data_IF_889606809063
#
_entry.id   IF_889606809063
#
_cell.length_a   1.000
_cell.length_b   1.000
_cell.length_c   1.000
_cell.angle_alpha   90.00
_cell.angle_beta   90.00
_cell.angle_gamma   90.00
#
_symmetry.space_group_name_H-M   'P 1'
#
loop_
_entity.id
_entity.type
_entity.pdbx_description
1 polymer ?
#
# COMPACT_ATOMS: atom_id res chain seq x y z
N UNK A 1 -13.49 -7.83 18.52
CA UNK A 1 -11.89 -7.70 18.26
C UNK A 1 -11.66 -6.30 17.37
N UNK A 2 -10.40 -6.12 17.76
CA UNK A 2 -10.42 -4.47 17.75
C UNK A 2 -9.49 -4.74 16.32
N UNK A 3 -9.54 -4.04 14.95
CA UNK A 3 -9.13 -4.25 13.72
C UNK A 3 -8.39 -2.83 13.63
N UNK A 4 -7.12 -2.81 13.59
CA UNK A 4 -6.62 -1.58 12.86
C UNK A 4 -6.40 -1.47 11.50
N UNK A 5 -6.51 -0.37 11.04
CA UNK A 5 -6.01 -0.04 9.80
C UNK A 5 -4.70 0.84 9.18
N UNK A 6 -4.09 1.01 8.93
CA UNK A 6 -3.00 2.02 8.85
C UNK A 6 -2.92 2.39 7.08
N UNK A 7 -2.98 3.87 7.12
CA UNK A 7 -3.19 4.60 5.69
C UNK A 7 -2.03 5.48 6.25
N UNK A 8 -2.07 5.95 4.40
CA UNK A 8 -1.26 7.19 4.68
C UNK A 8 -1.68 8.50 5.30
N UNK A 9 -0.54 9.04 5.78
CA UNK A 9 -1.09 10.79 6.75
C UNK A 9 -1.72 11.35 5.88
N UNK A 10 -1.90 11.91 4.84
CA UNK A 10 -2.43 12.54 3.92
C UNK A 10 -4.18 12.22 3.43
N UNK A 11 -4.72 10.99 4.27
CA UNK A 11 -5.79 10.93 4.26
C UNK A 11 -6.83 11.64 4.09
N UNK A 12 -7.83 12.20 3.53
CA UNK A 12 -8.94 13.23 3.78
C UNK A 12 -9.49 12.51 5.07
N UNK A 13 -9.77 13.95 6.00
CA UNK A 13 -11.18 13.54 7.13
C UNK A 13 -12.05 12.51 6.91
N UNK A 14 -12.69 12.76 5.22
CA UNK A 14 -13.82 12.05 4.91
C UNK A 14 -13.53 10.60 4.94
N UNK A 15 -12.32 10.35 4.55
CA UNK A 15 -11.56 8.70 4.40
C UNK A 15 -11.57 8.06 4.94
N UNK A 16 -11.05 9.27 6.32
CA UNK A 16 -10.73 8.48 7.74
C UNK A 16 -12.22 8.48 8.63
N UNK A 17 -13.64 8.85 8.16
CA UNK A 17 -14.47 8.30 8.84
C UNK A 17 -15.56 7.73 8.20
N UNK A 18 -15.00 7.06 7.34
CA UNK A 18 -15.76 6.13 6.23
C UNK A 18 -15.14 4.45 6.86
N UNK A 19 -13.43 4.98 6.71
CA UNK A 19 -13.28 3.86 7.65
C UNK A 19 -13.58 3.25 8.70
N UNK A 20 -13.70 4.52 9.81
CA UNK A 20 -13.80 3.93 11.17
C UNK A 20 -15.80 3.86 11.39
N UNK A 21 -16.61 4.17 10.13
CA UNK A 21 -17.86 3.97 10.27
C UNK A 21 -18.10 1.91 10.45
N UNK A 22 -16.84 1.74 9.26
CA UNK A 22 -16.58 0.29 8.82
C UNK A 22 -16.30 -0.47 10.19
N UNK A 23 -15.76 -0.12 11.36
CA UNK A 23 -15.32 -0.47 12.50
C UNK A 23 -13.71 -0.52 12.33
N UNK A 24 -13.19 0.15 11.89
CA UNK A 24 -11.27 0.31 12.02
C UNK A 24 -11.26 1.14 13.20
N UNK A 25 -10.11 1.06 13.65
CA UNK A 25 -9.25 1.93 14.17
C UNK A 25 -8.48 2.43 13.37
N UNK A 26 -8.48 3.60 13.08
CA UNK A 26 -7.59 4.32 12.00
C UNK A 26 -6.43 4.98 12.42
N UNK A 27 -5.38 4.46 11.30
CA UNK A 27 -3.55 4.92 11.98
C UNK A 27 -3.04 5.27 11.22
N UNK A 28 -3.19 7.14 11.16
CA UNK A 28 -1.79 7.64 10.00
C UNK A 28 -0.95 7.87 10.51
N UNK A 29 -0.16 6.74 9.53
CA UNK A 29 1.52 6.36 9.61
C UNK A 29 2.00 7.63 8.87
N UNK A 30 2.86 8.08 10.13
CA UNK A 30 3.82 9.49 10.06
C UNK A 30 4.87 9.00 8.60
N UNK A 31 5.40 10.30 8.22
CA UNK A 31 6.54 10.17 6.99
C UNK A 31 7.98 9.11 7.26
N UNK A 32 8.31 8.57 6.95
CA UNK A 32 9.56 8.19 7.07
C UNK A 32 10.79 8.89 6.32
N UNK A 33 11.41 9.67 7.01
CA UNK A 33 13.02 10.32 6.53
C UNK A 33 13.59 9.77 5.47
N UNK A 34 13.64 8.63 5.93
CA UNK A 34 14.89 7.62 5.06
C UNK A 34 14.21 7.36 3.41
N UNK A 35 12.97 7.31 3.01
CA UNK A 35 11.90 7.45 1.71
C UNK A 35 11.93 8.53 1.12
N UNK A 36 12.09 8.74 0.03
CA UNK A 36 11.58 9.41 -1.19
C UNK A 36 10.18 9.96 -0.44
N UNK A 37 10.18 10.94 -1.16
CA UNK A 37 9.09 12.11 -0.63
C UNK A 37 7.62 11.56 -1.45
N UNK A 38 7.33 10.45 -2.61
CA UNK A 38 6.46 10.09 -2.84
C UNK A 38 6.19 8.46 -2.57
N UNK A 39 6.72 8.03 -1.32
CA UNK A 39 6.79 6.64 -0.62
C UNK A 39 6.55 6.72 0.41
N UNK A 40 7.29 8.10 1.11
CA UNK A 40 7.45 8.16 3.13
C UNK A 40 6.60 7.77 3.67
N UNK A 41 5.23 7.85 3.39
CA UNK A 41 3.67 8.05 4.26
C UNK A 41 2.70 6.16 3.49
N UNK A 42 3.41 5.90 2.50
CA UNK A 42 2.81 4.79 2.02
C UNK A 42 2.87 3.90 2.95
N UNK A 43 1.52 2.81 3.26
CA UNK A 43 1.85 1.83 4.46
C UNK A 43 1.95 0.38 3.75
N UNK A 44 2.44 0.12 2.26
CA UNK A 44 3.01 -0.65 1.56
C UNK A 44 4.25 -0.60 1.61
N UNK A 45 5.25 0.52 1.31
CA UNK A 45 6.58 0.60 1.68
C UNK A 45 6.88 0.89 3.07
N UNK A 46 5.88 1.00 4.38
CA UNK A 46 6.14 0.94 5.58
C UNK A 46 6.74 -0.04 6.79
N UNK A 47 5.14 -1.13 5.93
CA UNK A 47 4.63 -2.23 6.65
C UNK A 47 4.39 -2.78 5.84
N UNK A 48 4.44 -4.36 6.12
CA UNK A 48 4.56 -5.79 5.64
C UNK A 48 3.70 -6.59 5.95
N UNK A 49 2.51 -7.10 6.01
CA UNK A 49 1.83 -8.12 7.09
C UNK A 49 2.68 -9.93 6.55
N UNK A 50 3.29 -10.18 7.73
CA UNK A 50 3.65 -11.49 7.72
C UNK A 50 2.98 -12.38 7.63
N UNK A 51 3.08 -14.07 7.70
CA UNK A 51 2.10 -14.58 7.51
C UNK A 51 1.29 -14.85 8.85
N UNK A 52 2.54 -14.86 9.93
CA UNK A 52 2.77 -15.38 11.45
C UNK A 52 1.59 -14.43 12.18
N UNK A 53 1.02 -12.97 11.20
CA UNK A 53 -0.06 -11.99 12.10
C UNK A 53 0.72 -11.29 12.51
N UNK A 54 2.64 -10.84 12.56
CA UNK A 54 3.23 -9.98 12.50
C UNK A 54 3.00 -8.91 11.71
N UNK A 55 3.47 -7.52 12.19
CA UNK A 55 3.79 -6.27 10.77
C UNK A 55 4.84 -6.55 10.81
N UNK A 56 6.04 -6.83 9.76
CA UNK A 56 7.44 -5.99 9.68
C UNK A 56 7.36 -4.58 8.98
N UNK A 57 8.59 -4.06 9.58
CA UNK A 57 8.70 -2.54 9.81
C UNK A 57 10.23 -2.30 9.74
N UNK A 58 10.91 -1.03 8.86
CA UNK A 58 12.35 -0.93 9.74
C UNK A 58 12.14 -0.33 11.16
N UNK A 59 13.61 -0.77 11.58
CA UNK A 59 13.73 -0.73 13.57
C UNK A 59 13.62 0.89 13.18
N UNK A 60 13.98 1.82 12.76
CA UNK A 60 14.72 2.80 12.76
C UNK A 60 13.15 3.64 12.74
N UNK A 61 12.30 3.39 11.44
CA UNK A 61 10.82 3.57 11.52
C UNK A 61 10.28 3.43 12.89
N UNK A 62 10.06 2.30 13.08
CA UNK A 62 9.33 1.79 14.59
C UNK A 62 9.88 2.84 15.91
N UNK A 63 11.69 2.83 15.88
CA UNK A 63 11.81 3.68 17.02
C UNK A 63 11.14 5.02 17.21
N UNK A 64 10.99 6.18 15.93
CA UNK A 64 10.94 6.98 15.56
C UNK A 64 9.24 7.45 16.22
N UNK A 65 8.54 6.14 16.08
CA UNK A 65 7.20 6.40 16.38
C UNK A 65 6.72 5.33 17.05
N UNK A 66 7.38 4.77 18.25
CA UNK A 66 7.38 3.60 19.42
C UNK A 66 5.87 4.08 19.80
N UNK A 67 5.61 4.92 20.55
CA UNK A 67 4.65 5.38 21.05
C UNK A 67 3.65 5.06 20.39
N UNK A 68 3.03 5.34 19.10
CA UNK A 68 2.05 5.22 18.41
C UNK A 68 1.82 3.77 17.58
N UNK A 69 3.41 2.55 17.46
CA UNK A 69 2.77 1.38 17.71
C UNK A 69 2.66 0.14 19.12
N UNK A 70 3.14 0.81 19.78
CA UNK A 70 2.94 0.16 21.41
C UNK A 70 1.74 0.14 22.02
N UNK A 71 1.45 1.62 21.53
CA UNK A 71 -0.53 1.75 21.74
C UNK A 71 -1.44 0.78 20.97
N UNK A 72 -1.11 -0.11 19.89
CA UNK A 72 -1.82 -0.88 19.33
C UNK A 72 -1.87 -2.28 19.78
N UNK A 73 -1.24 -2.42 20.72
CA UNK A 73 -1.11 -3.75 21.42
C UNK A 73 -0.86 -5.05 20.27
N UNK A 74 -0.34 -4.94 18.68
CA UNK A 74 -0.13 -5.27 17.65
C UNK A 74 1.22 -5.74 18.02
N UNK A 75 1.69 -7.30 17.66
CA UNK A 75 2.82 -7.66 17.44
C UNK A 75 4.06 -7.30 15.54
N UNK A 76 5.01 -6.55 16.39
CA UNK A 76 5.94 -6.25 14.83
C UNK A 76 7.25 -7.04 15.04
N UNK A 77 7.53 -7.34 13.87
CA UNK A 77 8.48 -7.78 13.25
C UNK A 77 9.48 -6.87 12.89
N UNK A 78 11.25 -6.14 13.06
CA UNK A 78 11.48 -5.58 12.64
C UNK A 78 12.77 -5.65 11.51
N UNK A 79 13.40 -5.01 11.00
CA UNK A 79 14.41 -5.22 10.13
C UNK A 79 15.69 -3.73 9.82
N UNK A 80 16.51 -4.29 10.44
CA UNK A 80 17.42 -3.22 10.30
C UNK A 80 18.20 -3.08 8.49
N UNK A 81 17.82 -3.79 7.46
CA UNK A 81 18.04 -4.12 6.52
C UNK A 81 18.24 -2.29 5.73
N UNK A 82 18.82 -2.00 4.73
CA UNK A 82 19.25 -0.59 3.93
C UNK A 82 18.17 -0.22 3.23
N UNK A 83 17.74 1.45 4.06
CA UNK A 83 16.91 1.85 2.97
C UNK A 83 17.28 2.74 2.74
N UNK A 84 16.57 3.36 1.27
CA UNK A 84 17.49 4.62 1.01
C UNK A 84 16.18 5.46 -0.29
N UNK A 85 15.90 6.92 -0.09
CA UNK A 85 14.92 7.71 -0.87
C UNK A 85 14.92 7.34 -2.15
N UNK A 86 16.00 6.41 -3.12
CA UNK A 86 16.04 6.51 -4.15
C UNK A 86 15.51 5.22 -4.91
N UNK A 87 15.08 4.47 -5.81
CA UNK A 87 14.58 3.48 -6.74
C UNK A 87 15.94 2.49 -6.73
N UNK A 88 16.52 1.32 -6.34
CA UNK A 88 15.21 0.62 -5.63
C UNK A 88 15.48 0.20 -3.88
N UNK A 89 16.27 1.19 -3.27
CA UNK A 89 16.41 1.02 -2.40
C UNK A 89 15.15 1.38 -1.16
N UNK A 90 13.88 2.19 -1.78
CA UNK A 90 13.25 2.67 -1.65
C UNK A 90 12.11 1.45 -1.41
N UNK A 91 12.10 0.07 -2.07
CA UNK A 91 11.36 -0.75 -2.39
C UNK A 91 11.54 -1.99 -1.20
N UNK A 92 11.71 -1.72 -0.34
CA UNK A 92 12.52 -3.34 0.71
C UNK A 92 10.88 -3.77 1.06
N UNK A 93 9.97 -3.48 1.20
CA UNK A 93 9.22 -3.54 2.02
C UNK A 93 7.70 -3.80 0.78
N UNK A 94 7.56 -3.40 -0.22
CA UNK A 94 6.80 -3.03 -1.21
C UNK A 94 6.86 -4.54 -2.49
N UNK A 95 6.52 -5.80 -1.67
CA UNK A 95 6.74 -6.79 -2.29
C UNK A 95 4.78 -7.09 -2.29
N UNK A 96 3.83 -7.90 -3.56
CA UNK A 96 3.25 -8.37 -3.62
C UNK A 96 3.10 -9.62 -2.84
N UNK A 97 2.64 -10.19 -1.68
CA UNK A 97 1.94 -11.58 -1.09
C UNK A 97 0.68 -11.83 -1.77
N UNK A 98 0.32 -12.73 -2.66
CA UNK A 98 -1.00 -13.29 -3.22
C UNK A 98 -1.01 -14.63 -2.89
N UNK A 99 -1.70 -15.14 -1.94
CA UNK A 99 -2.29 -16.50 -1.68
C UNK A 99 -0.19 -17.24 -1.00
N UNK A 100 0.14 -17.97 -1.26
CA UNK A 100 1.41 -18.35 -0.40
C UNK A 100 2.58 -18.12 -1.72
N UNK A 101 2.51 -17.05 -2.58
CA UNK A 101 3.37 -16.58 -3.47
C UNK A 101 3.87 -15.15 -3.59
N UNK A 102 5.10 -15.05 -3.15
CA UNK A 102 5.88 -13.79 -3.02
C UNK A 102 6.13 -13.16 -4.25
N UNK A 103 6.05 -11.96 -4.62
CA UNK A 103 6.17 -11.29 -6.07
C UNK A 103 6.78 -10.31 -5.39
N UNK A 104 7.50 -9.92 -6.47
CA UNK A 104 8.59 -8.79 -5.82
C UNK A 104 10.09 -8.83 -7.30
N UNK A 105 10.75 -7.13 -6.95
CA UNK A 105 11.76 -7.54 -7.20
C UNK A 105 13.11 -8.29 -5.76
N UNK A 106 13.42 -9.31 -6.09
CA UNK A 106 13.88 -10.07 -5.38
C UNK A 106 15.40 -9.59 -4.78
N UNK A 107 15.92 -9.44 -5.66
CA UNK A 107 16.95 -8.18 -4.92
C UNK A 107 16.99 -7.48 -4.13
N UNK A 108 15.70 -6.55 -4.06
CA UNK A 108 15.78 -5.77 -3.38
C UNK A 108 14.56 -5.77 -2.05
N UNK A 109 13.75 -7.00 -2.42
CA UNK A 109 12.82 -6.85 -1.16
C UNK A 109 13.90 -7.96 0.47
N UNK A 110 13.13 -7.38 1.11
CA UNK A 110 13.39 -8.06 2.61
C UNK A 110 13.80 -9.38 2.58
N UNK A 111 14.80 -9.64 3.39
CA UNK A 111 15.47 -11.12 3.54
C UNK A 111 14.19 -11.31 4.72
N UNK A 112 13.63 -11.27 5.35
CA UNK A 112 12.54 -11.30 6.66
C UNK A 112 11.69 -11.50 5.66
N UNK A 113 11.25 -10.90 4.99
CA UNK A 113 9.92 -10.97 3.71
C UNK A 113 9.81 -12.21 2.77
N UNK A 114 11.58 -12.37 2.58
CA UNK A 114 11.56 -13.67 1.55
C UNK A 114 12.02 -14.85 2.14
N UNK A 115 12.06 -15.10 3.39
CA UNK A 115 12.14 -15.79 4.20
C UNK A 115 10.77 -16.61 4.66
N UNK A 116 9.93 -15.38 4.80
CA UNK A 116 8.14 -15.99 5.32
C UNK A 116 7.38 -16.84 4.03
N UNK A 117 7.91 -17.11 2.73
CA UNK A 117 7.19 -17.68 1.89
C UNK A 117 8.42 -18.36 1.22
N UNK A 118 7.36 -19.69 0.67
CA UNK A 118 8.35 -20.86 0.33
C UNK A 118 8.67 -20.61 -1.19
N UNK A 119 7.62 -19.70 -1.78
CA UNK A 119 7.48 -19.69 -3.40
C UNK A 119 7.64 -18.18 -4.04
N UNK A 120 8.77 -17.57 -4.77
CA UNK A 120 9.12 -16.45 -5.28
C UNK A 120 8.61 -16.37 -6.67
N UNK A 121 8.34 -15.54 -7.13
CA UNK A 121 8.12 -15.08 -8.37
C UNK A 121 9.08 -13.55 -9.07
N UNK A 122 10.21 -13.66 -9.36
CA UNK A 122 10.72 -12.75 -9.12
C UNK A 122 10.30 -11.53 -10.69
N UNK A 123 10.39 -10.67 -10.79
CA UNK A 123 9.87 -9.59 -11.79
C UNK A 123 10.68 -8.17 -11.41
N UNK A 124 10.42 -7.21 -12.42
CA UNK A 124 11.76 -5.99 -12.44
C UNK A 124 10.96 -5.53 -12.09
N UNK A 125 9.50 -4.86 -11.52
CA UNK A 125 8.93 -3.83 -10.58
C UNK A 125 9.10 -4.02 -9.30
N UNK A 126 9.57 -2.79 -9.02
CA UNK A 126 9.88 -2.51 -7.22
C UNK A 126 8.71 -2.12 -6.41
N UNK A 127 8.35 -1.45 -7.23
CA UNK A 127 6.73 -1.10 -6.65
C UNK A 127 5.70 -2.46 -7.01
N UNK A 128 6.12 -3.89 -6.49
CA UNK A 128 4.95 -4.85 -6.73
C UNK A 128 3.44 -4.70 -5.98
N UNK A 129 3.57 -4.37 -4.62
CA UNK A 129 2.41 -4.17 -4.03
C UNK A 129 1.34 -2.73 -4.27
N UNK A 130 2.07 -1.80 -4.85
CA UNK A 130 0.93 -0.93 -5.17
C UNK A 130 1.04 -0.70 -7.05
N UNK A 131 1.72 -1.71 -7.30
CA UNK A 131 1.48 -1.85 -9.24
C UNK A 131 0.16 -3.06 -9.32
N UNK A 132 -0.23 -3.46 -7.80
CA UNK A 132 -1.42 -4.29 -7.98
C UNK A 132 -2.55 -4.53 -7.37
N UNK A 133 -3.68 -4.50 -7.75
CA UNK A 133 -4.64 -4.16 -6.76
C UNK A 133 -4.94 -5.79 -6.54
N UNK A 134 -4.82 -6.07 -5.53
CA UNK A 134 -5.20 -7.28 -5.28
C UNK A 134 -7.21 -8.09 -4.57
N UNK A 135 -8.10 -8.69 -5.24
CA UNK A 135 -9.15 -9.16 -5.42
C UNK A 135 -9.67 -10.37 -4.50
N UNK A 136 -9.00 -9.77 -3.48
CA UNK A 136 -8.72 -11.19 -3.16
C UNK A 136 -7.60 -12.39 -2.87
N UNK A 137 -8.20 -13.81 -2.85
CA UNK A 137 -6.86 -14.30 -2.95
C UNK A 137 -6.71 -14.94 -4.51
N UNK A 138 -7.30 -14.60 -5.32
CA UNK A 138 -7.70 -15.13 -7.25
C UNK A 138 -7.44 -14.32 -7.94
N UNK A 139 -7.75 -12.93 -7.14
CA UNK A 139 -8.16 -11.88 -8.52
C UNK A 139 -7.06 -10.84 -8.29
N UNK A 140 -6.62 -9.94 -9.74
CA UNK A 140 -5.85 -8.93 -9.58
C UNK A 140 -6.04 -8.06 -10.71
N UNK A 141 -5.41 -6.76 -10.69
CA UNK A 141 -5.88 -5.91 -11.52
C UNK A 141 -4.25 -5.19 -11.30
N UNK A 142 -3.85 -5.02 -12.55
CA UNK A 142 -3.16 -4.72 -12.87
C UNK A 142 -2.27 -3.60 -14.25
N UNK A 143 -1.37 -2.64 -14.18
CA UNK A 143 -1.00 -1.95 -15.25
C UNK A 143 0.08 -2.49 -16.05
N UNK A 144 1.07 -3.05 -15.53
CA UNK A 144 2.04 -3.75 -15.78
C UNK A 144 2.28 -4.85 -16.23
N UNK A 145 2.42 -5.80 -17.49
CA UNK A 145 2.71 -6.46 -18.28
C UNK A 145 3.75 -7.59 -17.68
N UNK A 146 4.59 -7.12 -16.64
CA UNK A 146 5.58 -8.39 -15.97
C UNK A 146 4.78 -8.84 -15.21
N UNK A 147 4.51 -8.18 -14.12
CA UNK A 147 2.55 -8.30 -13.04
C UNK A 147 2.15 -9.25 -13.72
N UNK A 148 1.07 -9.08 -14.41
CA UNK A 148 0.54 -9.58 -15.18
C UNK A 148 1.00 -11.19 -15.99
N UNK A 149 2.04 -11.11 -16.38
CA UNK A 149 2.48 -12.51 -16.74
C UNK A 149 2.63 -13.31 -15.49
N UNK A 150 3.25 -12.78 -14.42
CA UNK A 150 3.64 -13.39 -13.31
C UNK A 150 2.83 -14.33 -12.67
N UNK A 151 1.61 -13.22 -12.32
CA UNK A 151 0.44 -13.37 -11.76
C UNK A 151 -0.19 -14.76 -12.72
N UNK A 152 -0.65 -14.78 -13.90
CA UNK A 152 -1.18 -15.25 -14.41
C UNK A 152 -0.53 -17.10 -14.53
N UNK A 153 0.68 -17.13 -14.39
CA UNK A 153 1.76 -17.97 -14.44
C UNK A 153 1.58 -19.23 -13.32
N UNK A 154 1.01 -18.41 -12.34
CA UNK A 154 0.31 -18.78 -10.67
C UNK A 154 -0.97 -18.98 -10.75
N UNK A 155 -1.63 -18.88 -12.00
CA UNK A 155 -2.99 -19.73 -11.92
C UNK A 155 -3.87 -18.08 -11.06
N UNK A 156 -3.46 -17.17 -11.01
CA UNK A 156 -4.11 -15.76 -10.91
C UNK A 156 -5.02 -15.37 -12.05
N UNK A 157 -6.23 -14.90 -11.69
CA UNK A 157 -7.38 -13.99 -12.90
C UNK A 157 -6.70 -12.60 -12.83
N UNK A 158 -6.63 -12.01 -13.79
CA UNK A 158 -5.96 -10.67 -13.96
C UNK A 158 -6.65 -9.74 -15.10
N UNK A 159 -7.18 -9.14 -14.46
CA UNK A 159 -7.52 -7.73 -15.35
C UNK A 159 -6.20 -6.52 -15.74
N UNK A 160 -6.01 -6.94 -17.11
CA UNK A 160 -4.56 -5.67 -17.38
C UNK A 160 -5.57 -4.24 -18.02
N UNK A 161 -5.25 -2.74 -17.22
CA UNK A 161 -5.91 -1.95 -17.15
C UNK A 161 -5.19 -0.78 -17.69
N UNK A 162 -4.97 0.05 -18.98
CA UNK A 162 -4.20 1.27 -18.83
C UNK A 162 -3.74 2.22 -17.84
N UNK A 163 -2.72 2.52 -17.57
CA UNK A 163 -2.40 3.19 -16.67
C UNK A 163 -3.21 4.86 -16.85
N UNK A 164 -2.95 5.55 -15.80
CA UNK A 164 -3.13 6.54 -15.75
C UNK A 164 -4.76 7.21 -15.00
N UNK A 165 -4.97 8.37 -14.43
CA UNK A 165 -6.23 8.52 -13.95
C UNK A 165 -6.41 8.14 -12.32
N UNK A 166 -4.77 7.99 -12.03
CA UNK A 166 -4.54 7.78 -10.33
C UNK A 166 -3.83 8.98 -9.94
N UNK A 167 -4.10 9.13 -8.69
CA UNK A 167 -2.79 11.11 -8.63
C UNK A 167 -2.13 10.22 -8.17
N UNK A 168 -0.46 10.44 -8.07
CA UNK A 168 0.28 10.05 -6.91
C UNK A 168 1.07 11.63 -6.44
N UNK A 169 0.80 11.74 -5.01
CA UNK A 169 1.19 13.19 -4.83
C UNK A 169 2.50 12.95 -3.61
N UNK A 170 3.42 13.69 -4.27
CA UNK A 170 4.49 14.09 -2.75
C UNK A 170 4.06 14.23 -1.33
N UNK A 171 4.42 13.49 -0.27
CA UNK A 171 4.12 14.01 0.72
C UNK A 171 4.78 15.23 1.17
N UNK A 172 3.86 15.92 1.59
CA UNK A 172 5.09 17.14 2.25
C UNK A 172 5.61 16.67 3.18
N UNK A 173 7.04 17.22 3.22
CA UNK A 173 7.57 17.30 4.03
C UNK A 173 7.19 17.50 5.59
N UNK A 174 6.69 16.81 6.35
CA UNK A 174 6.53 17.28 7.89
C UNK A 174 7.65 17.56 9.02
N UNK A 175 7.64 18.86 9.31
CA UNK A 175 8.95 19.02 10.33
C UNK A 175 9.40 20.15 9.93
N UNK A 176 10.50 20.43 10.56
CA UNK A 176 11.92 21.56 10.32
C UNK A 176 12.79 21.35 10.30
N UNK A 177 13.56 21.99 9.70
CA UNK A 177 15.24 21.68 8.64
C UNK A 177 15.73 21.78 9.80
N UNK A 178 17.43 21.13 9.55
CA UNK A 178 18.10 21.20 10.96
C UNK A 178 18.63 22.49 11.36
N UNK A 179 17.77 23.78 10.74
CA UNK A 179 18.43 25.18 11.35
C UNK A 179 16.83 25.60 12.07
N UNK A 180 16.16 24.40 12.04
CA UNK A 180 14.98 24.69 13.24
C UNK A 180 13.49 25.30 12.52
N UNK A 181 13.62 25.69 10.81
CA UNK A 181 12.91 26.42 10.18
C UNK A 181 11.94 25.18 9.44
N UNK A 182 10.46 26.02 9.68
CA UNK A 182 9.88 24.83 9.05
C UNK A 182 9.71 24.18 7.71
N UNK A 183 9.94 23.53 7.08
CA UNK A 183 9.93 22.45 5.89
C UNK A 183 9.10 23.29 4.95
N UNK A 184 8.94 24.39 3.83
CA UNK A 184 7.67 24.46 3.48
C UNK A 184 7.71 23.30 2.25
N UNK A 185 6.52 23.09 2.64
CA UNK A 185 5.47 22.11 1.10
C UNK A 185 6.97 22.12 0.08
N UNK A 186 7.20 21.59 -1.17
CA UNK A 186 7.55 21.27 -1.87
C UNK A 186 6.58 21.55 -2.81
N UNK A 187 6.36 23.48 -3.59
CA UNK A 187 5.39 23.87 -4.32
C UNK A 187 4.84 23.08 -5.19
N UNK A 188 3.52 23.04 -5.58
CA UNK A 188 2.45 22.39 -6.33
C UNK A 188 2.79 20.98 -6.97
N UNK A 189 2.69 19.74 -6.16
CA UNK A 189 3.81 18.50 -6.36
C UNK A 189 3.42 18.20 -7.78
N UNK A 190 4.53 18.08 -8.09
CA UNK A 190 4.56 16.96 -9.60
C UNK A 190 3.24 16.26 -9.27
N UNK A 191 2.39 16.09 -10.23
CA UNK A 191 1.53 15.21 -10.14
C UNK A 191 2.35 14.19 -11.07
N UNK A 192 2.13 12.72 -10.70
CA UNK A 192 2.54 11.71 -11.70
C UNK A 192 1.18 10.71 -11.33
N UNK A 193 1.58 10.17 -12.36
CA UNK A 193 0.57 8.55 -13.00
C UNK A 193 0.80 7.73 -10.95
N UNK A 194 -0.14 7.45 -10.36
CA UNK A 194 -0.35 6.45 -9.37
C UNK A 194 -0.51 5.06 -9.93
N UNK A 195 -0.18 4.14 -8.94
CA UNK A 195 -0.57 2.71 -9.27
C UNK A 195 -1.80 2.94 -8.56
N UNK A 196 -2.95 1.60 -9.25
CA UNK A 196 -4.16 1.00 -8.91
C UNK A 196 -4.24 -0.05 -7.60
N UNK A 197 -2.82 -0.72 -7.44
CA UNK A 197 -2.92 -1.25 -5.82
C UNK A 197 -2.58 -0.45 -5.04
N UNK A 198 -2.45 0.94 -4.98
CA UNK A 198 -1.84 2.02 -3.88
C UNK A 198 -3.07 3.11 -4.22
N UNK A 199 -4.18 2.91 -4.78
CA UNK A 199 -5.73 3.33 -5.03
C UNK A 199 -6.69 2.61 -3.92
N UNK A 200 -6.57 1.37 -3.61
CA UNK A 200 -7.61 0.74 -2.98
C UNK A 200 -6.96 -0.18 -2.23
N UNK A 201 -8.07 -1.05 -1.09
CA UNK A 201 -7.72 -2.07 -0.27
C UNK A 201 -9.04 -2.99 -0.15
N UNK A 202 -8.46 -4.16 0.01
CA UNK A 202 -9.72 -4.77 0.54
C UNK A 202 -10.36 -4.97 1.72
N UNK A 203 -11.28 -4.54 2.03
CA UNK A 203 -11.99 -4.08 3.92
C UNK A 203 -12.68 -5.55 4.29
N UNK A 204 -12.02 -6.86 3.98
CA UNK A 204 -12.87 -8.01 3.86
C UNK A 204 -12.81 -9.08 3.05
N UNK A 205 -13.89 -9.53 2.75
CA UNK A 205 -13.87 -10.67 1.72
C UNK A 205 -14.71 -10.31 0.46
N UNK A 206 -15.04 -9.45 0.72
CA UNK A 206 -16.08 -9.27 -0.45
C UNK A 206 -16.05 -7.42 -0.91
N UNK A 207 -15.52 -6.69 -0.53
CA UNK A 207 -15.53 -5.71 -0.32
C UNK A 207 -13.76 -4.86 -0.62
N UNK A 208 -13.93 -4.03 -1.90
CA UNK A 208 -12.96 -3.13 -1.76
C UNK A 208 -12.76 -1.63 -1.65
N UNK A 209 -12.87 -1.28 -1.25
CA UNK A 209 -12.45 0.15 -1.08
C UNK A 209 -11.46 1.10 -1.47
N UNK A 210 -11.60 2.02 -2.40
CA UNK A 210 -11.16 2.83 -2.79
C UNK A 210 -10.72 4.49 -1.99
N UNK A 211 -9.27 5.07 -2.04
CA UNK A 211 -9.29 5.94 -1.63
C UNK A 211 -9.22 7.19 -2.50
N UNK A 212 -10.94 7.70 -2.70
CA UNK A 212 -11.59 8.68 -3.91
C UNK A 212 -12.54 8.36 -4.15
N UNK A 213 -13.31 8.74 -5.26
CA UNK A 213 -14.62 8.01 -6.09
C UNK A 213 -14.32 7.50 -6.94
N UNK A 214 -14.29 5.87 -6.95
CA UNK A 214 -14.23 4.26 -7.93
C UNK A 214 -15.38 5.11 -9.42
N UNK A 215 -15.81 5.68 -8.96
CA UNK A 215 -16.98 5.67 -9.85
C UNK A 215 -16.43 6.46 -11.22
N UNK A 216 -15.78 7.58 -10.83
CA UNK A 216 -15.32 8.92 -11.79
C UNK A 216 -14.06 8.21 -12.55
N UNK A 217 -13.41 6.67 -11.93
CA UNK A 217 -12.33 6.35 -12.84
C UNK A 217 -13.12 5.98 -14.14
N UNK A 218 -12.01 6.35 -14.98
CA UNK A 218 -11.86 6.30 -16.43
C UNK A 218 -12.41 4.65 -17.14
N UNK A 219 -11.76 3.66 -16.05
CA UNK A 219 -11.97 2.28 -16.54
C UNK A 219 -13.06 1.62 -15.56
N UNK A 220 -13.91 2.16 -14.85
CA UNK A 220 -14.70 1.96 -13.95
C UNK A 220 -15.70 0.44 -14.00
N UNK A 221 -16.26 0.61 -15.34
CA UNK A 221 -16.99 -0.45 -15.96
C UNK A 221 -16.18 -1.85 -16.01
N UNK A 222 -14.84 -1.77 -16.62
CA UNK A 222 -14.35 -2.86 -16.88
C UNK A 222 -13.85 -3.61 -15.19
N UNK A 223 -13.67 -2.73 -14.09
CA UNK A 223 -12.87 -2.97 -13.01
C UNK A 223 -14.17 -3.82 -12.42
N UNK A 224 -15.43 -3.21 -12.36
CA UNK A 224 -16.68 -3.18 -11.63
C UNK A 224 -17.18 -4.73 -12.25
N UNK A 225 -17.01 -4.88 -13.47
CA UNK A 225 -17.57 -5.89 -14.00
C UNK A 225 -16.61 -6.95 -13.92
N UNK A 226 -14.95 -7.24 -13.88
CA UNK A 226 -14.40 -7.98 -13.38
C UNK A 226 -14.10 -8.63 -11.74
N UNK A 227 -14.91 -7.49 -11.06
CA UNK A 227 -14.53 -7.04 -9.46
C UNK A 227 -16.11 -8.24 -9.16
N UNK A 228 -16.64 -7.98 -9.48
CA UNK A 228 -18.08 -8.33 -9.89
C UNK A 228 -18.20 -10.07 -9.59
N UNK A 229 -17.33 -10.54 -10.92
CA UNK A 229 -17.26 -11.59 -11.33
C UNK A 229 -16.39 -12.29 -10.37
N UNK A 230 -15.76 -12.01 -9.59
CA UNK A 230 -15.06 -12.34 -8.03
C UNK A 230 -15.34 -12.63 -6.95
N UNK A 231 -16.56 -11.81 -6.90
CA UNK A 231 -17.43 -11.72 -5.89
C UNK A 231 -17.03 -10.47 -4.87
N UNK A 232 -16.56 -9.51 -5.35
CA UNK A 232 -15.86 -8.21 -4.71
C UNK A 232 -16.68 -7.29 -5.32
N UNK A 233 -17.44 -6.08 -4.14
CA UNK A 233 -17.78 -4.78 -4.63
C UNK A 233 -17.16 -3.67 -4.50
N UNK A 234 -16.74 -3.02 -5.50
CA UNK A 234 -16.32 -2.08 -5.02
C UNK A 234 -16.74 -0.18 -4.47
N UNK A 235 -16.51 0.00 -3.70
CA UNK A 235 -17.03 1.46 -2.71
C UNK A 235 -15.95 2.42 -2.71
N UNK A 236 -16.77 3.74 -2.71
CA UNK A 236 -15.46 5.14 -2.90
C UNK A 236 -15.74 5.08 -1.63
N UNK A 237 -14.42 5.51 -0.64
CA UNK A 237 -14.08 5.76 0.67
C UNK A 237 -14.24 7.39 0.61
N UNK A 238 -14.20 8.38 -0.30
CA UNK A 238 -14.16 9.47 -0.72
C UNK A 238 -14.80 9.61 -2.11
N UNK A 239 -15.12 11.31 -2.22
CA UNK A 239 -15.59 12.18 -3.47
C UNK A 239 -14.64 12.81 -4.29
N UNK A 240 -13.20 12.70 -3.77
CA UNK A 240 -12.01 13.17 -4.73
C UNK A 240 -11.55 12.18 -5.97
N UNK A 241 -11.05 12.66 -6.89
CA UNK A 241 -10.52 11.75 -7.55
C UNK A 241 -9.43 10.58 -6.84
N UNK A 242 -9.19 9.57 -7.26
CA UNK A 242 -8.43 8.47 -6.97
C UNK A 242 -7.37 9.14 -6.60
N UNK A 243 -6.78 8.45 -5.42
CA UNK A 243 -5.52 8.73 -5.35
C UNK A 243 -4.60 7.28 -4.77
N UNK A 244 -2.87 7.67 -5.13
CA UNK A 244 -2.52 6.65 -4.83
C UNK A 244 -1.95 6.71 -3.32
N UNK A 245 -1.92 6.35 -2.19
CA UNK A 245 -1.97 6.39 -1.03
C UNK A 245 -1.16 5.35 -0.70
N UNK A 246 -0.27 4.17 -1.39
CA UNK A 246 0.32 3.20 -1.21
C UNK A 246 -0.69 1.96 -0.19
N UNK A 247 -1.76 2.35 -0.63
CA UNK A 247 -2.82 0.89 -0.17
C UNK A 247 -3.31 1.48 1.47
N UNK A 248 -3.68 0.66 2.26
CA UNK A 248 -3.27 0.15 3.45
C UNK A 248 -3.45 -1.44 4.07
N UNK A 249 -2.84 -1.34 5.53
CA UNK A 249 -2.69 -2.59 6.09
C UNK A 249 -3.40 -2.79 7.04
N UNK A 250 -3.92 -4.16 6.63
CA UNK A 250 -5.55 -4.23 8.14
C UNK A 250 -4.55 -5.38 8.94
N UNK A 251 -4.69 -4.96 10.29
CA UNK A 251 -4.37 -5.75 11.42
C UNK A 251 -5.16 -6.21 12.20
N UNK A 252 -5.09 -7.36 12.89
CA UNK A 252 -6.34 -7.19 14.13
C UNK A 252 -5.37 -7.78 15.47
N UNK A 253 -6.08 -7.79 16.55
CA UNK A 253 -5.76 -8.44 17.53
C UNK A 253 -6.56 -9.70 17.63
N UNK A 254 -5.55 -10.90 17.50
CA UNK A 254 -6.42 -12.13 17.85
C UNK A 254 -6.55 -13.06 19.09
#
# INVERSE_FOLDING_TARGET
>A
MKSYIFVHQGVSDEIEFALALLGYIVIRLPSFGALGPYVCCHPDSLLFPLPDGRLLMHENYYRENRELFDRTGLRFALTDEPVGAEYPQDVLLNALALRDVLYGRLDSVSKTVKAAYNKHVGVKQGYARCSVLALGERAAVTADRGLEKALLSQGASVLMLPPGGIILRAAAPSGFDEKGKKIKPVGDAVRCDGFIGGSGVMLGEDTCGFFGDITAYKHYEQLQSFARSHGVRLVSLGTGPLEDMGGAVIAGLK
#
